data_IF_392869328511
#
_entry.id   IF_392869328511
#
_cell.length_a   1.000
_cell.length_b   1.000
_cell.length_c   1.000
_cell.angle_alpha   90.00
_cell.angle_beta   90.00
_cell.angle_gamma   90.00
#
_symmetry.space_group_name_H-M   'P 1'
#
loop_
_entity.id
_entity.type
_entity.pdbx_description
1 polymer ?
#
# COMPACT_ATOMS: atom_id res chain seq x y z
N UNK A 1 -16.66 -12.68 -8.69
CA UNK A 1 -17.06 -12.07 -7.42
C UNK A 1 -14.96 -11.89 -6.93
N UNK A 2 -14.81 -10.74 -6.48
CA UNK A 2 -13.59 -10.18 -6.02
C UNK A 2 -13.96 -10.39 -4.46
N UNK A 3 -13.13 -11.35 -3.74
CA UNK A 3 -13.23 -11.30 -2.21
C UNK A 3 -11.59 -10.83 -1.69
N UNK A 4 -10.99 -9.81 -1.40
CA UNK A 4 -9.75 -9.84 -0.98
C UNK A 4 -9.54 -9.33 0.42
N UNK A 5 -8.61 -9.98 0.90
CA UNK A 5 -8.31 -9.81 2.61
C UNK A 5 -6.82 -9.41 2.23
N UNK A 6 -7.15 -8.32 2.87
CA UNK A 6 -5.33 -7.08 3.14
C UNK A 6 -5.16 -7.22 4.52
N UNK A 7 -3.98 -7.85 5.10
CA UNK A 7 -3.72 -7.45 6.42
C UNK A 7 -2.03 -6.67 6.12
N UNK A 8 -2.29 -5.14 6.37
CA UNK A 8 -1.01 -4.31 6.75
C UNK A 8 -0.72 -4.03 8.14
N UNK A 9 0.56 -4.28 7.71
CA UNK A 9 1.47 -4.26 9.15
C UNK A 9 2.53 -2.86 9.37
N UNK A 10 2.84 -2.00 10.14
CA UNK A 10 3.79 -1.19 10.09
C UNK A 10 4.31 -1.23 11.23
N UNK A 11 5.52 -0.07 11.40
CA UNK A 11 5.86 0.24 12.63
C UNK A 11 6.71 1.69 12.12
N UNK A 12 6.58 2.99 13.51
CA UNK A 12 6.91 4.14 13.36
C UNK A 12 7.68 4.19 14.18
N UNK A 13 8.72 4.77 14.50
CA UNK A 13 10.04 5.27 15.70
C UNK A 13 9.76 6.87 15.34
N UNK A 14 9.46 7.49 15.98
CA UNK A 14 10.13 9.11 16.74
C UNK A 14 11.13 9.11 17.44
N UNK A 15 11.84 9.91 16.80
CA UNK A 15 12.98 10.42 17.20
C UNK A 15 13.15 12.05 17.22
N UNK A 16 13.12 13.14 18.29
CA UNK A 16 12.77 14.45 18.47
C UNK A 16 11.49 14.93 17.43
N UNK A 17 12.36 15.28 16.39
CA UNK A 17 11.70 16.07 15.01
C UNK A 17 11.52 15.25 13.52
N UNK A 18 12.11 14.32 13.95
CA UNK A 18 12.12 12.83 12.89
C UNK A 18 11.09 11.35 13.17
N UNK A 19 10.51 11.38 12.06
CA UNK A 19 9.70 10.05 12.00
C UNK A 19 9.97 9.52 10.84
N UNK A 20 10.47 7.48 11.61
CA UNK A 20 10.91 6.98 10.41
C UNK A 20 10.33 5.75 10.26
N UNK A 21 8.75 5.54 9.46
CA UNK A 21 7.98 4.38 9.15
C UNK A 21 8.37 3.29 8.15
N UNK A 22 8.32 2.10 8.25
CA UNK A 22 8.19 0.68 7.88
C UNK A 22 6.62 0.29 8.06
N UNK A 23 7.20 -0.45 6.48
CA UNK A 23 5.58 -0.97 6.41
C UNK A 23 5.26 -2.46 5.62
N UNK A 24 4.92 -3.28 5.51
CA UNK A 24 4.28 -3.83 4.77
C UNK A 24 3.13 -4.48 4.68
N UNK A 25 2.03 -4.20 3.69
CA UNK A 25 0.98 -5.32 2.88
C UNK A 25 1.26 -6.47 2.39
N UNK A 26 0.35 -7.56 3.07
CA UNK A 26 -0.02 -8.42 2.53
C UNK A 26 -1.50 -8.39 2.09
N UNK A 27 -1.83 -9.15 0.54
CA UNK A 27 -2.95 -9.24 -0.39
C UNK A 27 -3.27 -10.65 -0.79
N UNK A 28 -4.61 -11.45 -0.13
CA UNK A 28 -4.67 -12.39 -0.82
C UNK A 28 -6.46 -12.11 -1.76
N UNK A 29 -6.47 -12.19 -2.85
CA UNK A 29 -7.24 -11.88 -3.76
C UNK A 29 -7.75 -13.20 -4.42
N UNK A 30 -9.10 -13.47 -4.20
CA UNK A 30 -9.98 -14.38 -4.82
C UNK A 30 -10.81 -13.95 -6.00
N UNK A 31 -10.19 -14.54 -7.27
CA UNK A 31 -11.11 -13.77 -8.40
C UNK A 31 -11.64 -14.73 -9.05
N UNK A 32 -13.17 -14.84 -9.40
CA UNK A 32 -14.01 -15.72 -9.72
C UNK A 32 -14.15 -15.34 -11.15
N UNK A 33 -13.81 -15.78 -12.29
CA UNK A 33 -13.71 -15.41 -13.65
C UNK A 33 -14.95 -16.60 -14.35
N UNK A 34 -16.20 -15.87 -15.14
CA UNK A 34 -16.93 -16.32 -15.32
C UNK A 34 -17.34 -16.39 -16.96
N UNK A 35 -16.33 -17.23 -18.01
CA UNK A 35 -16.52 -17.28 -19.07
C UNK A 35 -17.49 -18.10 -20.38
N UNK A 36 -18.41 -17.24 -20.82
CA UNK A 36 -19.35 -17.63 -21.99
C UNK A 36 -18.68 -18.81 -22.65
N UNK A 37 -19.71 -20.13 -22.94
CA UNK A 37 -19.29 -20.45 -23.94
C UNK A 37 -20.77 -20.40 -24.62
N UNK A 38 -19.75 -21.10 -25.82
CA UNK A 38 -20.84 -20.92 -27.28
C UNK A 38 -22.39 -21.82 -27.02
N UNK A 39 -21.82 -22.77 -26.19
CA UNK A 39 -22.97 -24.19 -25.84
C UNK A 39 -23.75 -23.84 -24.82
N UNK A 40 -24.23 -23.13 -24.13
CA UNK A 40 -24.88 -22.45 -22.42
C UNK A 40 -24.24 -23.26 -21.61
N UNK A 41 -23.05 -23.31 -21.47
CA UNK A 41 -22.51 -23.53 -20.65
C UNK A 41 -21.26 -22.83 -20.15
N UNK A 42 -21.37 -22.39 -18.52
CA UNK A 42 -20.82 -21.62 -18.23
C UNK A 42 -19.69 -22.45 -17.27
N UNK A 43 -18.28 -21.77 -18.04
CA UNK A 43 -16.98 -22.39 -17.13
C UNK A 43 -17.12 -20.88 -16.19
N UNK A 44 -16.47 -21.62 -14.90
CA UNK A 44 -16.23 -20.88 -13.77
C UNK A 44 -14.60 -21.14 -13.60
N UNK A 45 -13.73 -20.47 -13.40
CA UNK A 45 -12.32 -20.34 -12.69
C UNK A 45 -12.09 -19.60 -11.73
N UNK A 46 -11.55 -19.89 -10.92
CA UNK A 46 -11.30 -19.80 -9.59
C UNK A 46 -9.60 -19.47 -9.47
N UNK A 47 -9.19 -18.28 -9.31
CA UNK A 47 -7.92 -17.72 -9.40
C UNK A 47 -7.61 -17.19 -7.78
N UNK A 48 -6.32 -17.60 -7.59
CA UNK A 48 -6.10 -17.41 -6.24
C UNK A 48 -4.53 -16.28 -6.11
N UNK A 49 -4.45 -14.77 -6.01
CA UNK A 49 -3.06 -14.81 -5.65
C UNK A 49 -2.91 -13.95 -4.36
N UNK A 50 -1.56 -13.84 -4.10
CA UNK A 50 -0.70 -13.30 -3.14
C UNK A 50 0.18 -12.61 -3.60
N UNK A 51 -0.08 -11.25 -2.75
CA UNK A 51 0.36 -9.67 -2.92
C UNK A 51 1.56 -9.02 -1.79
N UNK A 52 2.58 -8.92 -1.86
CA UNK A 52 3.06 -8.06 -0.94
C UNK A 52 3.35 -6.85 -1.41
N UNK A 53 3.60 -5.95 -0.78
CA UNK A 53 3.90 -4.82 -0.72
C UNK A 53 4.72 -4.17 0.12
N UNK A 54 5.87 -3.24 -0.19
CA UNK A 54 6.20 -2.47 1.51
C UNK A 54 6.57 -0.88 1.30
N UNK A 55 6.29 -0.53 2.69
CA UNK A 55 6.30 1.07 2.17
C UNK A 55 7.63 1.45 3.22
N UNK A 56 8.10 2.76 3.04
CA UNK A 56 8.96 3.35 3.50
C UNK A 56 8.18 5.17 3.84
N UNK A 57 8.59 5.28 5.20
CA UNK A 57 8.52 6.80 4.91
C UNK A 57 9.23 7.57 5.79
N UNK A 58 9.88 8.45 5.63
CA UNK A 58 10.51 9.85 6.40
C UNK A 58 9.63 10.77 6.31
N UNK A 59 9.60 11.30 7.87
CA UNK A 59 9.25 12.91 8.46
C UNK A 59 9.81 13.47 9.18
N UNK A 60 9.95 14.69 9.00
CA UNK A 60 10.51 16.15 9.95
C UNK A 60 9.83 16.71 9.84
N UNK A 61 9.64 17.12 11.74
CA UNK A 61 8.46 18.74 12.07
C UNK A 61 9.74 19.35 12.89
N UNK A 62 10.39 20.32 11.85
CA UNK A 62 11.04 21.37 12.06
C UNK A 62 10.65 22.05 13.38
N UNK A 63 9.24 22.58 13.80
CA UNK A 63 8.86 23.19 14.64
C UNK A 63 7.00 22.58 14.95
N UNK A 64 6.07 23.26 15.39
CA UNK A 64 4.97 22.71 15.56
C UNK A 64 3.94 23.05 14.50
N UNK A 65 4.34 24.02 13.94
CA UNK A 65 3.18 24.88 12.52
C UNK A 65 3.77 23.97 11.13
N UNK A 66 4.92 22.88 11.24
CA UNK A 66 5.46 22.66 9.73
C UNK A 66 5.66 21.18 9.75
N UNK A 67 5.53 20.08 8.93
CA UNK A 67 5.50 19.00 8.59
C UNK A 67 6.09 18.81 6.93
N UNK A 68 7.15 18.35 6.92
CA UNK A 68 7.94 17.78 5.69
C UNK A 68 7.92 16.01 5.74
N UNK A 69 6.96 15.53 4.65
CA UNK A 69 6.98 13.98 4.53
C UNK A 69 7.23 13.49 3.20
N UNK A 70 8.16 12.44 3.41
CA UNK A 70 8.38 11.84 2.30
C UNK A 70 8.02 10.15 2.72
N UNK A 71 7.57 9.94 1.41
CA UNK A 71 6.35 8.30 1.61
C UNK A 71 6.63 7.67 0.16
N UNK A 72 6.49 6.35 0.00
CA UNK A 72 6.51 5.45 -0.42
C UNK A 72 5.67 4.06 -0.59
N UNK A 73 4.90 3.74 -0.99
CA UNK A 73 4.43 2.39 -0.75
C UNK A 73 4.38 1.24 -2.06
N UNK A 74 5.64 1.20 -2.96
CA UNK A 74 5.57 0.28 -3.55
C UNK A 74 7.19 0.23 -4.05
N UNK A 75 7.40 -0.33 -5.32
CA UNK A 75 8.73 -0.38 -5.17
C UNK A 75 9.70 0.87 -4.73
N UNK A 76 11.07 0.90 -3.79
CA UNK A 76 11.17 1.90 -3.33
C UNK A 76 12.56 2.08 -3.85
N UNK A 77 12.95 1.20 -5.15
CA UNK A 77 13.64 1.83 -6.27
C UNK A 77 13.41 2.69 -7.09
N UNK A 78 12.19 2.58 -7.74
CA UNK A 78 11.21 3.55 -8.67
C UNK A 78 10.90 4.63 -7.92
N UNK A 79 11.77 5.88 -7.98
CA UNK A 79 10.99 7.08 -8.00
C UNK A 79 9.59 7.62 -8.53
N UNK A 80 9.02 7.17 -9.07
CA UNK A 80 7.91 7.90 -9.19
C UNK A 80 6.61 7.26 -8.22
N UNK A 81 7.04 6.25 -7.43
CA UNK A 81 6.39 5.97 -6.36
C UNK A 81 6.82 6.44 -5.37
N UNK A 82 7.47 7.76 -4.78
CA UNK A 82 7.45 8.34 -4.00
C UNK A 82 6.65 9.70 -3.99
N UNK A 83 6.22 9.67 -2.88
CA UNK A 83 5.58 11.20 -2.99
C UNK A 83 5.95 11.90 -1.56
N UNK A 84 5.93 13.32 -1.63
CA UNK A 84 6.25 14.27 -0.79
C UNK A 84 5.16 14.84 0.03
N UNK A 85 4.73 15.07 0.91
CA UNK A 85 3.91 15.99 1.59
C UNK A 85 4.06 17.07 2.28
N UNK A 86 4.06 18.20 2.68
CA UNK A 86 4.40 19.79 2.96
C UNK A 86 2.93 20.14 4.01
N UNK A 87 2.94 19.96 5.22
CA UNK A 87 1.80 20.04 5.88
C UNK A 87 2.19 21.23 6.95
N UNK A 88 1.63 22.59 6.84
CA UNK A 88 1.21 23.47 7.61
C UNK A 88 -0.30 23.56 8.76
N UNK A 89 0.17 23.30 10.02
CA UNK A 89 -0.88 23.59 11.59
C UNK A 89 -0.52 24.66 11.90
N UNK A 90 -2.22 25.19 11.76
CA UNK A 90 -2.40 26.45 11.93
C UNK A 90 -2.63 26.07 13.86
#
# INVERSE_FOLDING_TARGET
INNEISLPVGIEYNIKQISIRLGAKFNYVVESIQEWQTDTLVNEEINHIVNYNYSFGIGWQPNEHFVIDLYNNSDLADLRNWSIYLKYIF
#
